data_IF_107408830475
#
_entry.id   IF_107408830475
#
_cell.length_a   1.000
_cell.length_b   1.000
_cell.length_c   1.000
_cell.angle_alpha   90.00
_cell.angle_beta   90.00
_cell.angle_gamma   90.00
#
_symmetry.space_group_name_H-M   'P 1'
#
loop_
_entity.id
_entity.type
_entity.pdbx_description
1 polymer ?
#
# COMPACT_ATOMS: atom_id res chain seq x y z
N UNK A 1 28.12 -5.26 -1.02
CA UNK A 1 26.37 -5.43 -0.48
C UNK A 1 25.98 -6.84 -0.45
N UNK A 2 26.06 -7.57 -1.17
CA UNK A 2 25.48 -8.96 -1.50
C UNK A 2 25.47 -9.97 0.09
N UNK A 3 27.00 -9.04 0.25
CA UNK A 3 27.66 -10.10 1.76
C UNK A 3 27.10 -9.45 2.64
N UNK A 4 26.15 -8.37 2.99
CA UNK A 4 25.15 -8.05 4.34
C UNK A 4 24.32 -8.26 4.24
N UNK A 5 23.73 -9.17 3.08
CA UNK A 5 22.13 -9.24 3.16
C UNK A 5 22.24 -10.85 3.96
N UNK A 6 23.03 -11.82 4.46
CA UNK A 6 22.57 -12.51 5.46
C UNK A 6 22.61 -11.92 6.96
N UNK A 7 23.57 -10.48 7.03
CA UNK A 7 23.88 -9.82 8.57
C UNK A 7 22.30 -9.51 8.76
N UNK A 8 21.85 -9.05 8.00
CA UNK A 8 20.02 -8.77 8.38
C UNK A 8 18.82 -9.78 8.29
N UNK A 9 19.40 -11.31 7.84
CA UNK A 9 18.16 -12.23 8.31
C UNK A 9 18.46 -12.70 9.54
N UNK A 10 17.14 -12.84 10.19
CA UNK A 10 17.02 -13.04 11.49
C UNK A 10 17.54 -14.68 11.34
N UNK A 11 18.78 -14.76 12.30
CA UNK A 11 19.16 -16.29 12.33
C UNK A 11 18.15 -17.44 12.71
N UNK A 12 17.95 -18.45 12.18
CA UNK A 12 17.25 -19.29 12.42
C UNK A 12 15.47 -19.00 11.72
N UNK A 13 15.43 -18.42 10.90
CA UNK A 13 14.59 -17.84 10.47
C UNK A 13 14.12 -18.95 9.13
N UNK A 14 13.09 -18.90 8.33
CA UNK A 14 12.90 -19.71 7.24
C UNK A 14 13.43 -19.01 5.95
N UNK A 15 13.82 -17.70 5.99
CA UNK A 15 14.75 -16.56 4.82
C UNK A 15 16.22 -17.13 4.86
N UNK A 16 16.94 -17.55 6.82
CA UNK A 16 18.07 -17.88 6.86
C UNK A 16 18.11 -19.31 6.32
N UNK A 17 17.42 -20.13 6.41
CA UNK A 17 17.62 -21.39 6.23
C UNK A 17 17.66 -21.47 4.60
N UNK A 18 16.73 -20.61 3.91
CA UNK A 18 17.06 -20.33 2.47
C UNK A 18 17.87 -19.99 1.89
N UNK A 19 18.54 -18.88 2.61
CA UNK A 19 19.44 -18.15 2.08
C UNK A 19 20.72 -18.77 2.74
N UNK A 20 21.10 -19.66 3.53
CA UNK A 20 21.88 -20.48 3.68
C UNK A 20 22.27 -21.67 2.27
N UNK A 21 21.21 -22.32 2.51
CA UNK A 21 21.02 -23.14 1.45
C UNK A 21 21.21 -22.59 -0.40
N UNK A 22 21.74 -21.28 -0.23
CA UNK A 22 21.75 -21.12 -1.74
C UNK A 22 22.86 -21.17 -2.41
N UNK A 23 23.43 -21.50 -3.17
CA UNK A 23 24.36 -22.02 -3.55
C UNK A 23 25.36 -20.40 -4.18
N UNK A 24 26.69 -20.88 -4.55
CA UNK A 24 27.83 -19.58 -4.68
C UNK A 24 27.27 -18.81 -5.72
N UNK A 25 27.05 -19.18 -6.63
CA UNK A 25 27.02 -19.16 -8.33
C UNK A 25 24.92 -17.48 -8.02
N UNK A 26 23.98 -18.63 -7.06
CA UNK A 26 22.93 -17.74 -7.02
C UNK A 26 23.24 -16.67 -5.71
N UNK A 27 24.28 -16.18 -5.20
CA UNK A 27 24.57 -15.19 -4.81
C UNK A 27 25.58 -14.01 -4.95
N UNK A 28 25.90 -14.73 -5.90
CA UNK A 28 27.23 -13.78 -6.61
C UNK A 28 27.24 -12.00 -6.44
N UNK A 29 26.02 -11.82 -7.10
CA UNK A 29 25.05 -10.86 -7.82
C UNK A 29 24.05 -10.31 -6.82
N UNK A 30 23.47 -9.22 -6.68
CA UNK A 30 22.40 -8.76 -6.43
C UNK A 30 21.03 -9.04 -7.14
N UNK A 31 21.29 -8.91 -8.25
CA UNK A 31 20.58 -9.47 -9.58
C UNK A 31 20.19 -10.73 -8.76
N UNK A 32 21.30 -11.97 -9.01
CA UNK A 32 20.62 -13.08 -8.97
C UNK A 32 20.22 -13.58 -7.23
N UNK A 33 20.97 -12.85 -6.24
CA UNK A 33 19.89 -12.89 -5.07
C UNK A 33 18.49 -12.72 -5.09
N UNK A 34 18.52 -11.55 -5.89
CA UNK A 34 16.99 -11.11 -6.27
C UNK A 34 15.99 -11.82 -7.10
N UNK A 35 16.10 -12.43 -7.88
CA UNK A 35 15.55 -13.45 -8.88
C UNK A 35 15.55 -14.58 -8.05
N UNK A 36 15.93 -15.24 -7.07
CA UNK A 36 16.27 -16.18 -6.44
C UNK A 36 15.14 -15.79 -5.02
N UNK A 37 15.34 -14.86 -4.93
CA UNK A 37 14.32 -14.16 -3.45
C UNK A 37 12.56 -14.29 -3.84
N UNK A 38 12.75 -13.59 -5.34
CA UNK A 38 11.23 -13.63 -6.13
C UNK A 38 10.57 -14.84 -6.35
N UNK A 39 11.32 -16.07 -6.73
CA UNK A 39 10.89 -17.02 -6.71
C UNK A 39 10.84 -18.00 -5.34
N UNK A 40 11.42 -17.65 -4.60
CA UNK A 40 10.72 -18.63 -3.14
C UNK A 40 9.55 -17.71 -2.09
N UNK A 41 9.85 -16.15 -2.96
CA UNK A 41 8.65 -15.43 -2.46
C UNK A 41 8.02 -14.52 -3.60
N UNK A 42 6.98 -14.86 -4.43
CA UNK A 42 6.40 -14.42 -5.63
C UNK A 42 6.04 -13.25 -4.74
N UNK A 43 6.24 -11.95 -5.32
CA UNK A 43 5.17 -10.73 -5.07
C UNK A 43 3.74 -10.97 -4.83
N UNK A 44 3.26 -11.06 -4.25
CA UNK A 44 1.35 -11.33 -3.61
C UNK A 44 1.20 -9.76 -4.42
N UNK A 45 0.14 -10.29 -5.38
CA UNK A 45 -0.47 -8.97 -6.10
C UNK A 45 -1.17 -8.64 -4.81
N UNK A 46 -0.94 -7.15 -4.60
CA UNK A 46 -2.02 -6.92 -3.92
C UNK A 46 -3.14 -6.87 -4.97
N UNK A 47 -4.33 -7.14 -4.29
CA UNK A 47 -5.25 -6.88 -5.22
C UNK A 47 -5.43 -5.14 -5.37
N UNK A 48 -5.70 -4.04 -6.36
CA UNK A 48 -5.71 -3.04 -6.39
C UNK A 48 -7.36 -3.15 -6.89
N UNK A 49 -7.78 -2.16 -6.02
CA UNK A 49 -9.51 -2.12 -5.93
C UNK A 49 -9.83 -1.50 -7.29
N UNK A 50 -10.88 -2.62 -7.69
CA UNK A 50 -11.37 -1.64 -8.91
C UNK A 50 -12.17 -1.06 -9.30
N UNK A 51 -12.30 -0.61 -10.54
CA UNK A 51 -12.81 0.73 -10.44
C UNK A 51 -14.52 0.98 -10.11
N UNK A 52 -15.09 -0.23 -10.16
CA UNK A 52 -16.61 -0.51 -9.40
C UNK A 52 -16.46 -0.34 -8.00
N UNK A 53 -15.21 -1.06 -6.77
CA UNK A 53 -15.15 -0.95 -5.64
C UNK A 53 -14.72 0.44 -5.51
N UNK A 54 -14.29 1.58 -6.32
CA UNK A 54 -14.13 2.74 -6.03
C UNK A 54 -15.55 3.56 -6.71
N UNK A 55 -16.10 3.44 -6.91
CA UNK A 55 -17.97 3.95 -7.71
C UNK A 55 -18.49 3.52 -6.12
N UNK A 56 -18.64 2.58 -6.41
CA UNK A 56 -19.13 1.89 -4.58
C UNK A 56 -18.69 2.45 -3.39
N UNK A 57 -17.42 2.78 -3.15
CA UNK A 57 -16.99 3.78 -2.15
C UNK A 57 -16.98 5.08 -2.28
N UNK A 58 -17.58 5.80 -3.53
CA UNK A 58 -17.81 7.30 -3.68
C UNK A 58 -18.97 7.22 -3.38
N UNK A 59 -19.86 6.23 -3.98
CA UNK A 59 -21.26 6.87 -3.65
C UNK A 59 -22.03 6.29 -1.96
N UNK A 60 -20.94 5.30 -1.35
CA UNK A 60 -21.04 5.21 0.05
C UNK A 60 -20.96 6.30 0.87
N UNK A 61 -19.66 7.55 0.36
CA UNK A 61 -19.50 8.01 0.95
C UNK A 61 -20.02 9.75 1.41
N UNK A 62 -20.94 9.54 2.30
CA UNK A 62 -21.37 10.24 3.18
C UNK A 62 -20.81 11.33 4.20
N UNK A 63 -21.14 12.59 4.57
CA UNK A 63 -21.14 13.37 5.36
C UNK A 63 -22.04 13.55 5.65
N UNK A 64 -22.42 13.81 7.11
CA UNK A 64 -23.53 14.46 7.68
C UNK A 64 -23.69 16.06 7.90
N UNK A 65 -24.79 16.42 7.68
CA UNK A 65 -24.42 18.06 8.30
C UNK A 65 -24.45 18.27 9.82
N UNK A 66 -24.73 17.79 10.69
CA UNK A 66 -24.46 17.26 11.76
C UNK A 66 -22.68 17.20 12.06
N UNK A 67 -22.17 16.93 11.20
CA UNK A 67 -20.66 16.27 11.87
C UNK A 67 -19.68 17.68 11.34
N UNK A 68 -20.70 18.73 10.65
CA UNK A 68 -19.80 20.05 10.12
C UNK A 68 -19.48 20.77 11.61
N UNK A 69 -18.13 21.10 11.36
CA UNK A 69 -17.67 21.78 12.43
C UNK A 69 -16.70 21.08 13.57
N UNK A 70 -17.54 19.73 13.64
CA UNK A 70 -16.69 18.81 14.74
C UNK A 70 -15.45 18.92 14.88
N UNK A 71 -14.73 18.31 15.53
CA UNK A 71 -13.23 17.98 15.46
C UNK A 71 -13.10 16.63 15.66
N UNK A 72 -12.22 15.97 14.86
CA UNK A 72 -11.41 14.60 14.73
C UNK A 72 -10.47 14.39 14.52
N UNK A 73 -9.87 13.40 15.20
CA UNK A 73 -8.66 13.19 15.55
C UNK A 73 -7.98 11.79 14.44
N UNK A 74 -7.26 12.69 13.61
CA UNK A 74 -6.40 11.17 12.67
C UNK A 74 -4.85 10.93 12.73
N UNK A 75 -4.68 9.80 12.80
CA UNK A 75 -3.11 9.47 13.63
C UNK A 75 -2.27 10.45 14.17
N UNK A 76 -2.84 11.11 15.14
CA UNK A 76 -2.66 11.57 16.10
C UNK A 76 -2.55 13.26 16.07
N UNK A 77 -3.36 13.75 14.88
CA UNK A 77 -3.29 15.10 14.21
C UNK A 77 -4.91 15.76 14.72
N UNK A 78 -5.66 16.73 15.18
CA UNK A 78 -6.67 17.31 15.20
C UNK A 78 -6.80 18.27 14.16
N UNK A 79 -8.24 17.73 14.07
CA UNK A 79 -8.54 18.58 12.53
C UNK A 79 -9.73 19.05 11.77
N UNK A 80 -10.49 19.32 11.65
CA UNK A 80 -12.08 19.64 10.85
C UNK A 80 -12.52 18.54 10.17
N UNK A 81 -13.47 17.60 10.87
CA UNK A 81 -14.27 16.69 10.12
C UNK A 81 -14.61 17.04 8.63
N UNK A 82 -15.10 17.91 8.70
CA UNK A 82 -15.50 18.89 6.73
C UNK A 82 -14.04 18.30 6.17
N UNK A 83 -13.02 19.18 6.87
CA UNK A 83 -11.28 18.82 6.14
C UNK A 83 -11.21 17.64 5.63
N UNK A 84 -11.32 16.91 6.49
CA UNK A 84 -10.83 15.33 6.59
C UNK A 84 -11.51 14.87 5.26
N UNK A 85 -13.16 14.74 5.46
CA UNK A 85 -13.84 14.67 4.52
C UNK A 85 -13.93 14.93 2.93
N UNK A 86 -13.49 16.18 3.02
CA UNK A 86 -12.65 16.90 1.67
C UNK A 86 -10.77 15.65 1.11
N UNK A 87 -10.80 16.17 1.98
CA UNK A 87 -9.78 15.14 1.61
C UNK A 87 -9.46 13.69 1.09
N UNK A 88 -10.10 13.27 2.00
CA UNK A 88 -10.87 11.50 1.86
C UNK A 88 -11.27 11.19 -0.05
N UNK A 89 -12.54 12.66 0.01
CA UNK A 89 -13.20 12.87 -1.21
C UNK A 89 -12.06 13.01 -2.40
N UNK A 90 -11.68 13.82 -2.52
CA UNK A 90 -10.15 13.96 -3.60
C UNK A 90 -9.44 13.06 -3.68
N UNK A 91 -9.20 12.62 -2.54
CA UNK A 91 -8.42 11.06 -2.96
C UNK A 91 -9.19 10.09 -3.51
N UNK A 92 -10.02 9.84 -3.27
CA UNK A 92 -10.94 8.73 -4.02
C UNK A 92 -11.27 8.99 -5.14
N UNK A 93 -11.42 10.33 -5.38
CA UNK A 93 -12.18 10.86 -6.67
C UNK A 93 -10.42 10.42 -8.23
N UNK A 94 -9.73 10.88 -7.20
CA UNK A 94 -8.02 10.34 -8.19
C UNK A 94 -7.96 9.43 -8.26
N UNK A 95 -8.16 8.66 -7.26
CA UNK A 95 -7.90 7.09 -7.48
C UNK A 95 -8.64 6.02 -8.23
N UNK A 96 -10.08 6.64 -8.36
CA UNK A 96 -11.29 6.33 -9.16
C UNK A 96 -10.79 6.99 -10.97
N UNK A 97 -10.05 7.21 -11.31
CA UNK A 97 -9.64 8.35 -12.04
C UNK A 97 -10.69 8.96 -12.82
N UNK A 98 -11.66 9.51 -11.92
CA UNK A 98 -12.94 10.64 -12.37
C UNK A 98 -12.75 11.77 -11.79
N UNK A 99 -11.73 12.54 -12.38
CA UNK A 99 -11.50 13.69 -12.09
C UNK A 99 -11.88 14.92 -12.79
N UNK A 100 -11.96 14.48 -14.26
CA UNK A 100 -12.43 14.99 -15.25
C UNK A 100 -14.15 14.95 -15.95
N UNK A 101 -14.75 14.27 -15.41
CA UNK A 101 -15.94 13.81 -15.69
C UNK A 101 -16.89 14.84 -15.13
N UNK A 102 -17.40 15.42 -15.97
CA UNK A 102 -18.21 16.50 -15.86
C UNK A 102 -19.64 16.06 -14.84
N UNK A 103 -19.35 16.49 -13.44
CA UNK A 103 -20.78 16.59 -12.45
C UNK A 103 -21.92 17.38 -13.18
N UNK A 104 -23.15 16.07 -13.66
CA UNK A 104 -24.64 16.61 -13.89
C UNK A 104 -24.85 16.90 -12.61
N UNK A 105 -25.06 17.66 -12.24
CA UNK A 105 -25.76 18.64 -10.79
C UNK A 105 -26.76 19.44 -11.90
#
# INVERSE_FOLDING_TARGET
>A
MILLLGTFILAGSEADVWWTGLGASQKATWAQAKTEFLMKWPAIVIAGKTQREYQKDLLELQFKEEEVGEWVTVAGITTWAHIQFHNKLKTLVKDAGVENVPILI
#
